data_IF_222060205787
#
_entry.id   IF_222060205787
#
_cell.length_a   1.000
_cell.length_b   1.000
_cell.length_c   1.000
_cell.angle_alpha   90.00
_cell.angle_beta   90.00
_cell.angle_gamma   90.00
#
_symmetry.space_group_name_H-M   'P 1'
#
loop_
_entity.id
_entity.type
_entity.pdbx_description
1 polymer ?
#
# COMPACT_ATOMS: atom_id res chain seq x y z
N UNK A 1 0.93 4.02 -1.25
CA UNK A 1 0.11 3.36 -1.73
C UNK A 1 -0.66 4.30 -3.28
N UNK A 2 -0.74 3.12 -4.67
CA UNK A 2 -1.80 4.27 -5.34
C UNK A 2 -2.26 2.97 -6.23
N UNK A 3 -3.70 3.22 -6.59
CA UNK A 3 -4.44 1.98 -7.12
C UNK A 3 -5.36 3.19 -8.32
N UNK A 4 -5.46 2.77 -9.12
CA UNK A 4 -5.92 3.58 -10.80
C UNK A 4 -6.73 3.17 -11.14
N UNK A 5 -7.96 3.23 -11.91
CA UNK A 5 -8.78 1.82 -12.50
C UNK A 5 -8.01 1.78 -13.81
N UNK A 6 -8.02 0.84 -14.74
CA UNK A 6 -7.14 0.57 -15.87
C UNK A 6 -8.50 1.37 -16.85
N UNK A 7 -8.04 2.58 -17.88
CA UNK A 7 -9.03 2.54 -18.66
C UNK A 7 -9.14 1.24 -19.29
N UNK A 8 -10.68 1.53 -19.95
CA UNK A 8 -10.69 0.26 -20.89
C UNK A 8 -10.68 0.75 -22.37
N UNK A 9 -9.13 0.33 -22.56
CA UNK A 9 -9.47 0.86 -24.57
C UNK A 9 -10.43 -0.14 -25.22
N UNK A 10 -11.34 0.21 -26.04
CA UNK A 10 -12.58 -0.30 -26.30
C UNK A 10 -11.69 -1.47 -27.21
N UNK A 11 -11.78 -2.56 -26.39
CA UNK A 11 -11.38 -3.97 -26.76
C UNK A 11 -12.45 -4.54 -27.35
N UNK A 12 -12.61 -5.02 -28.69
CA UNK A 12 -14.19 -5.78 -29.09
C UNK A 12 -14.11 -6.73 -28.24
N UNK A 13 -15.79 -6.97 -27.62
CA UNK A 13 -16.05 -7.27 -26.50
C UNK A 13 -15.99 -9.33 -27.17
N UNK A 14 -15.56 -10.06 -26.90
CA UNK A 14 -15.46 -11.60 -27.07
C UNK A 14 -16.67 -12.41 -26.39
N UNK A 15 -17.98 -12.81 -26.55
CA UNK A 15 -19.22 -13.18 -26.44
C UNK A 15 -18.89 -13.93 -24.86
N UNK A 16 -17.41 -14.75 -24.96
CA UNK A 16 -17.84 -15.79 -23.79
C UNK A 16 -16.26 -14.89 -22.90
N UNK A 17 -16.29 -14.09 -22.80
CA UNK A 17 -15.47 -13.00 -21.56
C UNK A 17 -16.22 -12.80 -20.35
N UNK A 18 -15.75 -13.61 -19.26
CA UNK A 18 -16.93 -13.34 -17.90
C UNK A 18 -16.69 -11.71 -17.68
N UNK A 19 -18.15 -11.93 -17.17
CA UNK A 19 -18.23 -10.62 -16.82
C UNK A 19 -17.51 -9.56 -15.76
N UNK A 20 -16.51 -8.31 -16.24
CA UNK A 20 -15.71 -7.90 -15.27
C UNK A 20 -17.05 -6.88 -14.32
N UNK A 21 -16.20 -7.72 -13.05
CA UNK A 21 -17.08 -6.36 -11.89
C UNK A 21 -17.43 -5.41 -11.56
N UNK A 22 -16.48 -4.43 -12.43
CA UNK A 22 -16.55 -3.41 -13.05
C UNK A 22 -17.78 -2.89 -13.83
N UNK A 23 -18.79 -3.72 -14.54
CA UNK A 23 -19.38 -3.70 -15.37
C UNK A 23 -20.60 -3.29 -14.65
N UNK A 24 -20.95 -4.32 -13.83
CA UNK A 24 -22.41 -4.18 -12.60
C UNK A 24 -22.55 -2.29 -12.06
N UNK A 25 -21.57 -1.78 -11.88
CA UNK A 25 -21.57 -0.48 -10.48
C UNK A 25 -22.19 0.58 -11.96
N UNK A 26 -23.15 1.57 -11.48
CA UNK A 26 -23.81 2.76 -12.19
C UNK A 26 -22.69 4.02 -11.46
N UNK A 27 -21.16 3.98 -10.84
CA UNK A 27 -20.58 4.80 -10.44
C UNK A 27 -19.07 4.71 -11.04
N UNK A 28 -18.73 5.82 -11.47
CA UNK A 28 -17.38 5.35 -12.11
C UNK A 28 -16.60 5.02 -11.26
N UNK A 29 -15.24 4.53 -11.29
CA UNK A 29 -14.47 3.90 -10.15
C UNK A 29 -13.63 4.83 -9.92
N UNK A 30 -13.08 4.93 -8.58
CA UNK A 30 -12.74 6.11 -8.21
C UNK A 30 -10.94 5.67 -7.68
N UNK A 31 -9.85 6.85 -7.73
CA UNK A 31 -8.71 6.46 -7.50
C UNK A 31 -8.01 6.69 -6.34
N UNK A 32 -7.56 5.73 -5.63
CA UNK A 32 -7.23 5.53 -4.43
C UNK A 32 -5.66 5.68 -4.07
N UNK A 33 -5.20 6.89 -3.05
CA UNK A 33 -3.83 7.50 -2.95
C UNK A 33 -4.18 7.55 -1.74
N UNK A 34 -3.06 6.33 -0.76
CA UNK A 34 -2.73 6.34 0.19
C UNK A 34 -0.98 6.63 0.49
N UNK A 35 -0.65 7.72 1.04
CA UNK A 35 0.16 8.33 1.18
C UNK A 35 0.54 8.98 2.98
N UNK A 36 2.08 8.55 2.85
CA UNK A 36 1.81 7.92 4.85
C UNK A 36 3.93 8.99 5.15
N UNK A 37 4.11 9.24 6.19
CA UNK A 37 5.33 9.47 6.06
C UNK A 37 5.56 9.00 7.40
N UNK A 38 7.05 8.91 7.52
CA UNK A 38 7.82 8.16 8.87
C UNK A 38 9.11 8.78 9.15
N UNK A 39 8.76 9.08 10.43
CA UNK A 39 8.11 9.09 11.78
C UNK A 39 7.64 10.16 12.06
N UNK A 40 6.24 10.36 12.25
CA UNK A 40 5.82 11.47 12.33
C UNK A 40 4.36 11.59 13.34
N UNK A 41 4.56 12.03 15.06
CA UNK A 41 3.57 12.09 15.43
C UNK A 41 2.07 13.50 15.04
N UNK A 42 1.16 12.96 15.47
CA UNK A 42 0.06 14.20 14.89
C UNK A 42 0.59 15.96 15.52
N UNK A 43 0.88 15.90 16.64
CA UNK A 43 1.74 17.41 16.98
C UNK A 43 2.90 17.69 15.94
N UNK A 44 3.70 16.87 16.05
CA UNK A 44 4.79 17.18 15.06
C UNK A 44 4.22 17.63 13.51
N UNK A 45 3.18 16.86 13.13
CA UNK A 45 2.58 17.12 11.94
C UNK A 45 2.06 18.78 11.51
N UNK A 46 1.33 18.73 12.83
CA UNK A 46 0.86 19.85 12.72
C UNK A 46 1.55 21.14 12.94
N UNK A 47 2.87 21.00 13.20
CA UNK A 47 3.50 22.29 13.90
C UNK A 47 4.82 22.28 12.49
N UNK A 48 5.18 21.21 11.89
CA UNK A 48 6.15 21.25 10.74
C UNK A 48 5.32 21.31 9.74
N UNK A 49 4.19 21.07 9.56
CA UNK A 49 3.41 21.18 8.13
C UNK A 49 1.97 21.81 8.43
N UNK A 50 2.12 23.86 8.67
CA UNK A 50 1.03 24.28 9.25
C UNK A 50 -0.07 25.10 8.09
N UNK A 51 0.87 24.71 6.58
CA UNK A 51 0.18 24.99 5.53
C UNK A 51 -0.63 23.88 5.08
N UNK A 52 -0.24 22.57 5.28
CA UNK A 52 -0.84 21.25 4.68
C UNK A 52 -1.88 21.34 5.75
N UNK A 53 -2.19 21.53 7.24
CA UNK A 53 -2.61 21.16 7.96
C UNK A 53 -4.16 22.44 7.84
N UNK A 54 -3.72 23.97 7.37
CA UNK A 54 -4.55 24.70 7.17
C UNK A 54 -5.34 24.05 6.29
N UNK A 55 -4.71 23.71 4.89
CA UNK A 55 -5.32 23.38 3.61
C UNK A 55 -6.14 22.31 3.58
N UNK A 56 -5.80 21.54 4.43
CA UNK A 56 -6.69 20.13 5.09
C UNK A 56 -8.23 20.70 6.05
N UNK A 57 -7.87 21.81 7.20
CA UNK A 57 -8.68 21.76 7.85
C UNK A 57 -9.91 22.96 7.10
N UNK A 58 -9.65 23.64 6.54
CA UNK A 58 -10.72 24.27 5.61
C UNK A 58 -10.91 23.64 4.00
N UNK A 59 -10.88 22.69 4.22
CA UNK A 59 -11.09 21.99 2.95
C UNK A 59 -12.32 21.04 3.79
N UNK A 60 -12.77 19.94 2.64
CA UNK A 60 -14.11 18.83 3.23
C UNK A 60 -12.88 17.48 3.50
N UNK A 61 -12.19 17.64 4.03
CA UNK A 61 -11.41 16.22 4.70
C UNK A 61 -11.98 16.10 5.87
N UNK A 62 -12.09 14.32 6.05
CA UNK A 62 -11.67 13.77 7.34
C UNK A 62 -10.60 14.26 8.03
N UNK A 63 -10.86 14.71 9.18
CA UNK A 63 -9.00 14.64 10.00
C UNK A 63 -9.94 13.87 11.92
N UNK A 64 -9.17 12.72 11.61
CA UNK A 64 -9.23 11.56 12.61
C UNK A 64 -8.62 11.70 13.66
N UNK A 65 -8.88 13.00 14.14
CA UNK A 65 -8.03 13.54 15.83
C UNK A 65 -8.20 12.00 16.75
N UNK A 66 -7.14 11.38 17.70
CA UNK A 66 -6.95 10.43 18.47
C UNK A 66 -6.56 9.12 17.75
N UNK A 67 -6.80 9.13 16.63
CA UNK A 67 -6.48 7.81 15.53
C UNK A 67 -4.68 7.89 16.31
N UNK A 68 -4.86 6.36 16.77
CA UNK A 68 -3.16 5.67 17.27
C UNK A 68 -3.03 4.40 16.17
N UNK A 69 -1.59 4.79 16.18
CA UNK A 69 -1.46 3.22 15.60
C UNK A 69 -1.06 1.85 16.42
N UNK A 70 -1.46 0.86 15.55
CA UNK A 70 -0.94 -0.49 16.37
C UNK A 70 0.05 -0.99 16.58
N UNK A 71 0.69 -0.87 17.43
CA UNK A 71 2.12 -1.86 17.93
C UNK A 71 3.01 -0.01 17.42
N UNK A 72 4.12 -0.29 17.98
CA UNK A 72 5.40 0.73 18.33
C UNK A 72 6.38 1.06 16.64
N UNK A 73 6.48 -0.37 16.23
CA UNK A 73 7.65 -0.20 14.64
C UNK A 73 6.02 0.10 13.47
N UNK A 74 6.85 0.63 12.35
CA UNK A 74 5.94 0.31 10.98
C UNK A 74 5.38 -0.52 10.58
N UNK A 75 6.22 -1.62 10.48
CA UNK A 75 5.80 -2.99 10.32
C UNK A 75 4.03 -3.14 11.06
N UNK A 76 4.31 -2.94 11.79
CA UNK A 76 2.48 -3.16 13.21
C UNK A 76 1.89 -1.80 12.95
N UNK A 77 2.39 -1.35 12.29
CA UNK A 77 1.32 0.29 12.02
C UNK A 77 0.75 -0.55 10.87
N UNK A 78 1.58 -0.39 9.20
CA UNK A 78 0.85 -0.30 8.38
C UNK A 78 0.63 -1.93 8.09
N UNK A 79 0.72 -2.94 8.85
CA UNK A 79 0.08 -4.02 8.60
C UNK A 79 -1.61 -4.43 8.59
N UNK A 80 -1.93 -3.78 9.43
CA UNK A 80 -3.53 -3.47 9.64
C UNK A 80 -4.12 -2.88 8.94
N UNK A 81 -3.40 -1.29 8.29
CA UNK A 81 -4.20 -0.73 7.39
C UNK A 81 -3.89 -1.25 6.28
N UNK A 82 -3.05 -2.14 5.42
CA UNK A 82 -3.22 -2.89 4.67
C UNK A 82 -3.24 -4.18 4.04
N UNK A 83 -4.10 -5.06 5.50
CA UNK A 83 -4.27 -6.31 5.39
C UNK A 83 -5.89 -6.21 6.12
N UNK A 84 -6.29 -5.63 6.74
CA UNK A 84 -6.89 -5.82 8.02
C UNK A 84 -6.80 -6.40 9.33
N UNK A 85 -5.37 -7.00 9.47
CA UNK A 85 -5.02 -7.95 10.76
C UNK A 85 -3.84 -7.48 11.06
N UNK A 86 -3.51 -7.67 12.59
CA UNK A 86 -2.61 -7.77 12.80
C UNK A 86 -1.02 -8.70 12.52
N UNK A 87 0.34 -7.79 12.94
CA UNK A 87 1.58 -8.75 12.26
C UNK A 87 1.12 -10.04 13.21
N UNK A 88 0.70 -10.53 14.51
CA UNK A 88 0.32 -11.43 15.00
C UNK A 88 -0.77 -12.53 15.05
N UNK A 89 -1.38 -11.81 14.25
CA UNK A 89 -2.71 -12.95 13.52
C UNK A 89 -2.50 -13.66 12.17
N UNK A 90 -1.37 -12.63 11.94
CA UNK A 90 -0.89 -13.36 10.66
C UNK A 90 0.40 -14.65 10.57
N UNK A 91 0.50 -15.69 9.35
CA UNK A 91 1.60 -16.08 9.63
C UNK A 91 3.01 -15.55 9.44
N UNK A 92 3.84 -16.35 10.06
CA UNK A 92 5.57 -15.70 10.28
C UNK A 92 5.63 -15.47 9.59
N UNK A 93 6.43 -14.06 9.57
CA UNK A 93 7.20 -13.72 8.27
C UNK A 93 8.66 -12.75 8.53
N UNK A 94 8.80 -13.33 9.61
CA UNK A 94 10.24 -12.34 10.49
C UNK A 94 11.26 -12.51 10.22
N UNK A 95 12.20 -12.37 9.41
CA UNK A 95 13.39 -12.88 8.22
C UNK A 95 14.21 -13.58 9.57
N UNK A 96 14.39 -13.10 10.66
CA UNK A 96 15.23 -13.86 11.80
C UNK A 96 14.83 -15.36 11.67
N UNK A 97 13.59 -16.25 11.66
CA UNK A 97 13.55 -17.26 11.18
C UNK A 97 13.43 -17.87 10.29
N UNK A 98 14.07 -19.05 10.01
CA UNK A 98 14.40 -19.86 8.92
C UNK A 98 12.80 -20.43 8.31
N UNK A 99 11.79 -20.89 8.93
CA UNK A 99 10.63 -21.12 8.73
C UNK A 99 9.67 -19.86 7.89
N UNK A 100 10.16 -18.59 8.15
CA UNK A 100 9.25 -17.70 7.84
C UNK A 100 9.35 -17.64 6.35
N UNK A 101 7.63 -17.18 6.34
CA UNK A 101 7.57 -16.96 4.95
C UNK A 101 7.75 -15.63 4.21
N UNK A 102 7.28 -15.55 3.14
CA UNK A 102 7.39 -14.28 2.09
C UNK A 102 6.00 -13.61 2.44
N UNK A 103 5.89 -12.06 2.61
CA UNK A 103 4.93 -11.49 2.95
C UNK A 103 3.69 -11.33 1.56
N UNK A 104 3.71 -11.42 0.55
CA UNK A 104 3.11 -11.80 -0.33
C UNK A 104 2.76 -13.16 -0.85
N UNK A 105 3.37 -13.75 -0.45
CA UNK A 105 2.68 -15.15 0.22
C UNK A 105 1.26 -15.62 0.65
N UNK A 106 1.53 -14.94 2.20
CA UNK A 106 0.65 -15.05 3.11
C UNK A 106 0.28 -14.28 3.91
N UNK A 107 0.31 -12.57 3.15
CA UNK A 107 -0.29 -11.89 3.94
C UNK A 107 -2.11 -11.09 3.16
N UNK A 108 -3.02 -11.32 3.29
CA UNK A 108 -4.14 -10.70 2.31
C UNK A 108 -3.89 -9.01 1.55
N UNK A 109 -3.43 -8.40 1.20
CA UNK A 109 -2.80 -6.98 1.04
C UNK A 109 -3.90 -6.56 0.55
N UNK A 110 -4.55 -5.40 0.64
CA UNK A 110 -5.70 -4.85 -0.14
C UNK A 110 -5.65 -4.22 -1.55
N UNK A 111 -3.88 -4.14 -2.15
CA UNK A 111 -3.72 -4.10 -3.19
C UNK A 111 -3.66 -5.26 -4.16
N UNK A 112 -4.27 -6.35 -3.70
CA UNK A 112 -4.55 -7.67 -4.49
C UNK A 112 -6.20 -7.47 -4.69
N UNK A 113 -7.29 -7.13 -3.67
CA UNK A 113 -8.10 -6.86 -4.11
C UNK A 113 -8.88 -5.81 -4.93
N UNK A 114 -7.73 -4.72 -5.22
CA UNK A 114 -7.59 -3.71 -5.76
C UNK A 114 -7.37 -4.46 -7.51
N UNK A 115 -6.02 -5.23 -7.56
CA UNK A 115 -5.76 -5.73 -8.26
C UNK A 115 -6.62 -6.68 -9.31
N UNK A 116 -7.41 -7.74 -8.53
CA UNK A 116 -8.69 -8.47 -9.01
C UNK A 116 -9.89 -7.47 -9.24
N UNK A 117 -9.76 -6.38 -9.29
CA UNK A 117 -11.03 -5.75 -9.67
C UNK A 117 -10.57 -4.82 -10.36
N UNK A 118 -9.45 -4.88 -11.30
CA UNK A 118 -8.71 -4.51 -12.49
C UNK A 118 -7.84 -3.25 -12.57
N UNK A 119 -7.40 -2.42 -10.99
CA UNK A 119 -6.89 -1.39 -11.03
C UNK A 119 -5.68 -1.42 -11.33
N UNK A 120 -4.89 -0.68 -12.40
CA UNK A 120 -3.34 -0.84 -11.96
C UNK A 120 -2.94 0.01 -10.49
N UNK A 121 -2.32 -0.98 -9.81
CA UNK A 121 -1.26 -0.84 -8.56
C UNK A 121 -0.18 -0.71 -8.20
N UNK A 122 0.44 0.49 -7.36
CA UNK A 122 1.28 0.69 -6.98
C UNK A 122 1.83 1.04 -5.49
N UNK A 123 2.68 0.42 -5.55
CA UNK A 123 3.75 0.28 -3.63
C UNK A 123 4.99 0.75 -4.05
N UNK A 124 5.33 1.55 -3.26
CA UNK A 124 6.55 2.36 -3.35
C UNK A 124 6.93 3.29 -1.79
N UNK A 125 8.10 3.13 -1.61
CA UNK A 125 8.74 3.60 -0.21
C UNK A 125 10.50 4.23 -0.75
N UNK A 126 10.49 5.41 -0.05
CA UNK A 126 11.68 6.02 -0.37
C UNK A 126 13.13 5.28 -0.26
N UNK A 127 13.58 4.51 0.36
CA UNK A 127 14.10 3.40 1.18
C UNK A 127 14.52 2.41 0.81
N UNK A 128 14.93 1.61 -0.08
CA UNK A 128 15.46 0.08 -0.68
C UNK A 128 15.61 -0.34 0.99
N UNK A 129 16.40 -0.11 1.37
CA UNK A 129 17.39 -0.70 2.69
C UNK A 129 16.93 -1.30 3.70
N UNK A 130 15.68 -0.51 4.39
CA UNK A 130 15.27 0.07 5.91
C UNK A 130 14.21 0.07 5.09
N UNK A 131 13.02 -0.84 3.62
CA UNK A 131 11.92 -0.77 3.62
C UNK A 131 11.14 -1.37 4.81
N UNK A 132 9.62 -0.96 5.19
CA UNK A 132 8.51 -1.51 5.61
C UNK A 132 8.25 -3.28 5.67
N UNK A 133 8.45 -3.83 4.47
CA UNK A 133 8.63 -5.34 4.63
C UNK A 133 9.10 -6.19 4.42
N UNK A 134 10.93 -5.47 4.25
CA UNK A 134 12.29 -5.99 3.46
C UNK A 134 13.21 -5.73 4.88
N UNK A 135 12.88 -4.96 5.66
CA UNK A 135 14.03 -4.29 7.02
C UNK A 135 14.46 -5.60 8.41
N UNK A 136 12.60 -5.97 8.35
CA UNK A 136 12.50 -7.18 9.71
C UNK A 136 12.35 -7.70 9.30
N UNK A 137 11.09 -8.35 7.97
CA UNK A 137 10.21 -9.13 7.77
C UNK A 137 11.30 -9.58 6.52
N UNK A 138 10.81 -11.39 5.84
CA UNK A 138 11.24 -12.28 5.19
C UNK A 138 11.21 -11.23 3.33
N UNK A 139 10.14 -9.67 3.53
CA UNK A 139 10.74 -9.12 2.27
C UNK A 139 9.08 -10.09 1.30
N UNK A 140 9.30 -9.30 0.08
CA UNK A 140 8.52 -9.86 -1.04
C UNK A 140 9.37 -11.11 -2.04
N UNK A 141 8.87 -11.65 -2.12
CA UNK A 141 9.38 -12.68 -3.59
C UNK A 141 9.43 -12.37 -4.54
N UNK A 142 7.80 -12.14 -4.79
CA UNK A 142 7.25 -11.44 -6.69
C UNK A 142 7.04 -10.21 -6.41
N UNK A 143 7.40 -9.20 -7.52
CA UNK A 143 6.42 -7.63 -7.35
C UNK A 143 5.13 -7.74 -6.67
N UNK A 144 4.86 -6.88 -5.64
CA UNK A 144 3.10 -7.30 -4.61
C UNK A 144 2.29 -6.37 -5.62
N UNK A 145 2.78 -5.21 -6.84
CA UNK A 145 1.93 -4.90 -7.28
C UNK A 145 2.40 -4.40 -8.74
N UNK A 146 1.29 -3.91 -9.64
CA UNK A 146 2.11 -3.48 -11.15
C UNK A 146 3.40 -2.93 -11.29
N UNK A 147 3.55 -1.77 -10.45
CA UNK A 147 4.41 -0.79 -10.26
C UNK A 147 4.92 -0.43 -9.00
N UNK A 148 6.35 -1.34 -8.85
CA UNK A 148 7.38 -1.61 -7.51
C UNK A 148 8.82 -0.67 -8.23
N UNK A 149 8.87 0.55 -7.71
CA UNK A 149 9.91 1.73 -7.43
C UNK A 149 10.65 1.00 -7.07
N UNK A 150 10.85 0.45 -6.19
CA UNK A 150 11.56 -0.14 -5.05
C UNK A 150 13.16 -1.01 -5.66
N UNK A 151 12.41 -1.82 -6.40
CA UNK A 151 13.48 -2.70 -7.40
C UNK A 151 14.57 -1.70 -8.15
N UNK A 152 13.77 -0.88 -8.64
CA UNK A 152 14.48 0.36 -9.83
C UNK A 152 15.50 0.64 -8.59
N UNK A 153 15.09 1.34 -7.35
CA UNK A 153 16.14 2.16 -6.47
C UNK A 153 17.45 1.66 -6.13
N UNK A 154 17.21 0.05 -5.94
CA UNK A 154 17.97 -0.89 -5.36
C UNK A 154 18.84 -0.84 -6.21
N UNK A 155 18.72 -1.45 -7.36
CA UNK A 155 19.61 -1.34 -8.77
C UNK A 155 20.72 0.11 -8.56
N UNK A 156 20.25 1.14 -8.70
CA UNK A 156 20.88 2.39 -8.97
C UNK A 156 21.66 2.18 -8.17
N UNK A 157 21.44 2.00 -6.50
CA UNK A 157 22.83 2.10 -5.79
C UNK A 157 24.23 1.53 -6.25
N UNK A 158 24.33 0.09 -7.09
CA UNK A 158 25.59 -0.38 -7.51
C UNK A 158 26.11 0.31 -8.47
N UNK A 159 25.87 1.64 -9.21
CA UNK A 159 26.46 2.37 -9.83
C UNK A 159 27.02 3.59 -9.02
N UNK A 160 27.42 3.25 -7.79
CA UNK A 160 27.74 4.76 -7.13
C UNK A 160 29.55 4.33 -6.55
#
# INVERSE_FOLDING_TARGET
MVVVPKNKEKRKKDPNEAKNPLQNSSSEPINVYILSFDSLSQMSFRRNLPKTVKFLEENDFAVFNGYNIVGDGTPQAFIPILTGFTEEELPLTRKRYSSAHYVDEVYPFVWNNFSDAGYATMYGEDGHSFGTFTYRLKGFRNSPTHHYPITFFSLCRNFR
#
